data_IF_530871590711
#
_entry.id   IF_530871590711
#
_cell.length_a   1.000
_cell.length_b   1.000
_cell.length_c   1.000
_cell.angle_alpha   90.00
_cell.angle_beta   90.00
_cell.angle_gamma   90.00
#
_symmetry.space_group_name_H-M   'P 1'
#
loop_
_entity.id
_entity.type
_entity.pdbx_description
1 polymer ?
#
# COMPACT_ATOMS: atom_id res chain seq x y z
N UNK A 1 -7.15 -69.81 -11.60
CA UNK A 1 -6.80 -68.72 -10.27
C UNK A 1 -6.14 -67.89 -11.71
N UNK A 2 -7.02 -66.80 -12.08
CA UNK A 2 -6.69 -65.54 -12.33
C UNK A 2 -5.56 -64.55 -12.17
N UNK A 3 -4.47 -64.55 -11.74
CA UNK A 3 -3.75 -63.08 -11.29
C UNK A 3 -4.32 -61.52 -11.72
N UNK A 4 -5.03 -61.04 -11.47
CA UNK A 4 -4.87 -60.04 -11.87
C UNK A 4 -4.07 -58.92 -11.38
N UNK A 5 -3.81 -57.98 -12.47
CA UNK A 5 -2.42 -57.13 -12.47
C UNK A 5 -2.40 -56.14 -10.58
N UNK A 6 -3.76 -56.18 -10.46
CA UNK A 6 -4.45 -55.15 -9.50
C UNK A 6 -3.96 -55.87 -8.10
N UNK A 7 -4.02 -57.46 -7.78
CA UNK A 7 -3.14 -58.10 -6.43
C UNK A 7 -1.91 -57.94 -6.66
N UNK A 8 -1.16 -58.11 -7.95
CA UNK A 8 -0.01 -58.02 -7.74
C UNK A 8 0.49 -56.26 -7.59
N UNK A 9 0.05 -55.39 -7.71
CA UNK A 9 0.18 -53.72 -7.93
C UNK A 9 0.24 -53.74 -6.13
N UNK A 10 -1.04 -54.34 -5.32
CA UNK A 10 -1.71 -54.69 -3.68
C UNK A 10 -0.37 -55.49 -3.29
N UNK A 11 0.24 -56.14 -3.75
CA UNK A 11 1.44 -57.26 -2.77
C UNK A 11 2.91 -56.61 -2.78
N UNK A 12 2.81 -55.76 -3.81
CA UNK A 12 4.07 -55.08 -3.93
C UNK A 12 4.00 -53.48 -3.46
N UNK A 13 3.02 -52.83 -2.94
CA UNK A 13 2.67 -51.84 -1.81
C UNK A 13 3.03 -52.02 -0.46
N UNK A 14 2.52 -53.33 -0.45
CA UNK A 14 2.73 -54.00 0.94
C UNK A 14 4.08 -54.35 1.63
N UNK A 15 4.29 -54.35 0.47
CA UNK A 15 6.24 -55.57 0.50
C UNK A 15 6.81 -53.95 0.66
N UNK A 16 6.68 -52.85 -0.23
CA UNK A 16 7.59 -51.65 0.12
C UNK A 16 6.64 -50.74 1.59
N UNK A 17 5.98 -51.28 2.13
CA UNK A 17 5.58 -50.52 3.08
C UNK A 17 6.73 -51.20 4.51
N UNK A 18 6.09 -52.81 4.22
CA UNK A 18 7.30 -53.44 5.30
C UNK A 18 8.62 -53.30 4.69
N UNK A 19 9.01 -52.87 4.07
CA UNK A 19 10.66 -52.23 4.03
C UNK A 19 10.91 -51.38 4.40
N UNK A 20 10.16 -50.22 4.16
CA UNK A 20 10.12 -49.49 4.42
C UNK A 20 10.00 -48.74 6.40
N UNK A 21 9.34 -49.55 6.65
CA UNK A 21 9.00 -50.00 8.36
C UNK A 21 10.59 -50.88 9.07
N UNK A 22 11.10 -51.32 7.74
CA UNK A 22 12.29 -52.64 8.79
C UNK A 22 13.73 -51.15 8.41
N UNK A 23 13.70 -50.21 6.94
CA UNK A 23 15.01 -49.45 7.38
C UNK A 23 14.51 -48.29 8.43
N UNK A 24 13.68 -48.00 8.91
CA UNK A 24 13.42 -46.76 10.05
C UNK A 24 13.49 -47.95 11.08
N UNK A 25 13.32 -49.22 11.69
CA UNK A 25 13.71 -50.01 12.47
C UNK A 25 15.34 -50.08 12.46
N UNK A 26 16.09 -50.37 11.26
CA UNK A 26 17.55 -50.49 10.93
C UNK A 26 18.32 -49.03 11.55
N UNK A 27 17.74 -47.85 11.30
CA UNK A 27 18.27 -46.74 11.63
C UNK A 27 17.98 -46.41 12.94
N UNK A 28 17.11 -46.61 13.63
CA UNK A 28 17.04 -46.89 15.19
C UNK A 28 18.26 -47.83 16.37
N UNK A 29 18.25 -48.51 15.78
CA UNK A 29 19.46 -49.61 16.20
C UNK A 29 20.63 -49.25 15.82
N UNK A 30 21.07 -48.34 14.54
CA UNK A 30 22.01 -47.46 14.54
C UNK A 30 22.54 -46.39 15.57
N UNK A 31 21.44 -45.82 15.63
CA UNK A 31 21.23 -44.93 16.83
C UNK A 31 21.90 -45.39 18.52
N UNK A 32 20.95 -46.68 18.50
CA UNK A 32 21.13 -47.26 20.00
C UNK A 32 22.74 -47.59 20.05
N UNK A 33 22.96 -48.53 19.27
CA UNK A 33 24.32 -49.12 18.68
C UNK A 33 25.51 -47.65 19.03
N UNK A 34 25.24 -46.45 18.20
CA UNK A 34 25.88 -45.28 18.27
C UNK A 34 25.89 -44.73 19.74
N UNK A 35 25.14 -44.78 20.65
CA UNK A 35 25.03 -44.36 21.90
C UNK A 35 25.80 -45.09 22.62
N UNK A 36 25.59 -46.55 22.91
CA UNK A 36 26.09 -47.43 23.42
C UNK A 36 27.23 -47.42 23.29
N UNK A 37 28.15 -47.34 21.86
CA UNK A 37 29.54 -47.49 22.06
C UNK A 37 30.17 -46.20 22.50
N UNK A 38 29.32 -44.73 22.66
CA UNK A 38 29.86 -43.81 23.22
C UNK A 38 29.63 -44.14 24.47
N UNK A 39 28.96 -44.55 25.52
CA UNK A 39 28.46 -44.69 26.91
C UNK A 39 29.87 -45.40 27.33
N UNK A 40 30.26 -47.12 26.30
CA UNK A 40 31.61 -48.08 26.53
C UNK A 40 32.49 -47.21 25.99
N UNK A 41 33.22 -46.48 25.44
CA UNK A 41 33.96 -45.63 25.40
C UNK A 41 34.43 -44.59 26.38
N UNK A 42 33.30 -44.03 26.54
CA UNK A 42 33.51 -43.09 27.71
C UNK A 42 33.64 -44.04 29.31
N UNK A 43 33.39 -45.08 29.19
CA UNK A 43 33.78 -45.89 30.66
C UNK A 43 34.99 -46.49 30.36
N UNK A 44 35.51 -46.76 29.36
CA UNK A 44 36.77 -46.81 29.45
C UNK A 44 37.94 -46.28 29.35
N UNK A 45 37.88 -44.66 28.38
CA UNK A 45 38.54 -43.67 29.25
C UNK A 45 38.95 -43.71 30.57
N UNK A 46 37.73 -43.16 31.81
CA UNK A 46 37.77 -43.79 32.93
C UNK A 46 38.48 -44.60 33.54
N UNK A 47 38.52 -45.60 32.77
CA UNK A 47 38.95 -46.97 33.58
C UNK A 47 40.60 -47.04 33.18
N UNK A 48 40.88 -46.34 31.91
CA UNK A 48 41.99 -46.99 31.19
C UNK A 48 43.33 -45.23 31.67
N UNK A 49 42.82 -44.35 31.85
CA UNK A 49 43.26 -42.83 32.08
C UNK A 49 44.15 -43.28 33.41
N UNK A 50 46.07 -43.16 32.94
CA UNK A 50 47.09 -43.27 34.19
C UNK A 50 46.47 -41.85 35.25
N UNK A 51 46.97 -41.56 36.25
CA UNK A 51 46.73 -40.87 36.79
C UNK A 51 47.66 -39.27 36.20
N UNK A 52 47.26 -38.65 35.47
CA UNK A 52 47.97 -37.85 35.39
C UNK A 52 47.74 -36.05 36.12
N UNK A 53 48.90 -35.85 36.22
CA UNK A 53 49.04 -35.30 37.75
C UNK A 53 48.74 -33.74 37.49
N UNK A 54 47.65 -33.36 37.89
CA UNK A 54 47.49 -31.69 38.14
C UNK A 54 46.47 -32.19 38.86
N UNK A 55 46.58 -31.47 40.12
CA UNK A 55 45.55 -30.37 41.60
C UNK A 55 44.28 -31.62 42.00
N UNK A 56 43.85 -32.01 41.44
CA UNK A 56 42.41 -33.29 41.94
C UNK A 56 43.17 -34.07 43.08
N UNK A 57 44.29 -34.47 43.32
CA UNK A 57 45.18 -35.34 44.06
C UNK A 57 45.10 -34.86 45.50
N UNK A 58 44.82 -33.37 45.79
CA UNK A 58 45.25 -32.62 46.93
C UNK A 58 43.79 -33.07 47.66
N UNK A 59 42.56 -32.90 46.72
CA UNK A 59 41.40 -32.59 47.07
C UNK A 59 40.92 -34.25 47.82
N UNK A 60 41.17 -35.33 46.53
CA UNK A 60 41.43 -36.64 46.80
C UNK A 60 42.08 -37.03 48.04
N UNK A 61 43.10 -36.63 48.72
CA UNK A 61 44.47 -36.39 49.94
C UNK A 61 43.26 -36.54 51.08
N UNK A 62 42.23 -35.31 50.92
CA UNK A 62 41.42 -34.39 51.96
C UNK A 62 40.35 -35.06 51.70
N UNK A 63 39.51 -35.85 50.95
CA UNK A 63 38.57 -36.57 50.35
C UNK A 63 38.72 -37.78 51.50
N UNK A 64 39.92 -38.76 51.06
CA UNK A 64 40.64 -39.92 51.54
C UNK A 64 40.45 -39.69 53.43
N UNK A 65 40.36 -38.54 53.49
CA UNK A 65 40.57 -38.51 55.43
C UNK A 65 39.50 -38.98 55.63
N UNK A 66 38.33 -38.58 55.02
CA UNK A 66 36.73 -38.58 55.52
C UNK A 66 36.07 -39.68 55.21
N UNK A 67 35.21 -40.78 56.17
CA UNK A 67 34.77 -41.70 56.10
C UNK A 67 33.89 -41.96 54.51
N UNK A 68 33.67 -42.22 53.72
CA UNK A 68 33.08 -42.17 52.40
C UNK A 68 31.50 -41.68 52.47
N UNK A 69 31.03 -42.19 53.88
CA UNK A 69 29.28 -41.54 54.58
C UNK A 69 29.63 -40.25 55.33
N UNK A 70 30.42 -39.74 55.27
CA UNK A 70 30.68 -37.76 55.81
C UNK A 70 30.84 -37.56 54.55
N UNK A 71 30.81 -37.66 53.48
CA UNK A 71 31.35 -36.95 51.93
C UNK A 71 29.94 -36.96 51.41
N UNK A 72 29.53 -38.10 51.62
CA UNK A 72 27.77 -38.15 51.00
C UNK A 72 27.11 -37.61 51.15
N UNK A 73 26.90 -37.54 53.08
CA UNK A 73 26.09 -36.60 53.83
C UNK A 73 26.69 -35.32 53.18
N UNK A 74 27.51 -34.79 53.36
CA UNK A 74 28.26 -33.20 52.87
C UNK A 74 27.70 -33.00 51.61
N UNK A 75 28.09 -33.21 50.71
CA UNK A 75 27.23 -33.92 49.22
C UNK A 75 25.80 -33.22 49.03
N UNK A 76 25.21 -34.49 50.00
CA UNK A 76 23.39 -34.31 50.09
C UNK A 76 23.19 -32.87 50.99
N UNK A 77 23.67 -32.66 51.74
CA UNK A 77 23.59 -31.52 52.48
C UNK A 77 23.17 -29.89 51.07
N UNK A 78 24.64 -30.12 50.55
CA UNK A 78 24.67 -29.45 49.36
C UNK A 78 23.75 -28.85 48.88
N UNK A 79 23.44 -30.35 48.06
CA UNK A 79 22.07 -30.51 46.82
C UNK A 79 20.85 -30.01 47.40
N UNK A 80 20.71 -30.36 48.94
CA UNK A 80 19.55 -30.00 49.07
C UNK A 80 19.38 -28.29 49.57
N UNK A 81 20.78 -27.55 49.98
CA UNK A 81 20.48 -26.26 49.95
C UNK A 81 20.44 -25.38 48.50
N UNK A 82 20.95 -25.94 47.45
CA UNK A 82 21.10 -25.40 46.22
C UNK A 82 19.69 -25.76 45.49
N UNK A 83 18.89 -27.10 46.12
CA UNK A 83 17.64 -27.22 45.69
C UNK A 83 16.84 -26.16 46.39
N UNK A 84 16.93 -25.81 47.64
CA UNK A 84 16.19 -24.52 48.31
C UNK A 84 16.38 -23.21 47.43
N UNK A 85 17.76 -23.08 47.56
CA UNK A 85 18.02 -21.67 46.58
C UNK A 85 17.40 -21.74 45.48
N UNK A 86 17.16 -23.03 44.18
CA UNK A 86 16.69 -22.94 43.17
C UNK A 86 15.05 -22.71 43.40
N UNK A 87 14.69 -23.16 44.44
CA UNK A 87 13.09 -22.81 44.68
C UNK A 87 12.40 -21.23 45.06
N UNK A 88 13.70 -20.69 46.05
CA UNK A 88 13.45 -19.89 46.26
C UNK A 88 13.74 -18.31 45.18
N UNK A 89 14.44 -19.00 44.21
CA UNK A 89 14.70 -18.04 42.66
C UNK A 89 13.77 -18.15 41.91
N UNK A 90 12.73 -19.58 41.60
CA UNK A 90 11.73 -19.98 41.24
C UNK A 90 10.36 -18.86 41.68
N UNK A 91 10.34 -18.86 43.49
CA UNK A 91 9.48 -17.89 44.04
C UNK A 91 9.24 -16.71 43.91
N UNK A 92 11.06 -15.79 43.44
CA UNK A 92 11.04 -14.40 43.30
C UNK A 92 11.07 -13.62 42.01
N UNK A 93 11.25 -14.98 41.15
CA UNK A 93 10.65 -14.74 39.71
C UNK A 93 9.35 -14.85 39.55
N UNK A 94 8.72 -15.57 40.40
CA UNK A 94 6.80 -15.38 40.27
C UNK A 94 6.06 -14.09 40.97
N UNK A 95 7.13 -13.85 41.66
CA UNK A 95 6.99 -12.61 42.79
C UNK A 95 7.16 -11.31 41.99
N UNK A 96 8.07 -11.01 41.08
CA UNK A 96 8.83 -10.24 40.04
C UNK A 96 7.73 -9.98 38.77
N UNK A 97 7.27 -11.63 38.24
CA UNK A 97 6.19 -11.15 37.53
C UNK A 97 5.13 -10.81 37.66
N UNK A 98 4.45 -10.76 38.93
CA UNK A 98 3.18 -10.68 39.17
C UNK A 98 3.24 -9.11 39.56
N UNK A 99 4.40 -8.38 40.17
CA UNK A 99 4.90 -7.05 40.63
C UNK A 99 4.29 -6.06 39.19
N UNK A 100 5.16 -6.51 37.64
CA UNK A 100 5.16 -6.02 36.63
C UNK A 100 3.91 -6.09 35.89
N UNK A 101 3.12 -6.98 36.26
CA UNK A 101 1.72 -7.23 35.55
C UNK A 101 0.83 -6.27 36.43
N UNK A 102 0.61 -5.90 37.52
CA UNK A 102 0.02 -5.09 38.14
C UNK A 102 0.62 -3.88 38.18
N UNK A 103 2.19 -3.12 38.24
CA UNK A 103 2.76 -1.75 37.40
C UNK A 103 1.95 -2.00 36.38
N UNK A 104 2.14 -2.55 35.19
CA UNK A 104 2.20 -2.14 33.36
C UNK A 104 0.48 -2.39 33.40
N UNK A 105 -0.50 -3.12 34.42
CA UNK A 105 -1.79 -2.69 34.33
C UNK A 105 -2.09 -1.55 34.80
N UNK A 106 -1.65 -1.10 35.93
CA UNK A 106 -2.11 0.13 36.45
C UNK A 106 -1.42 1.34 35.06
N UNK A 107 -0.41 1.20 34.83
CA UNK A 107 0.01 1.91 33.58
C UNK A 107 -0.89 2.12 32.50
N UNK A 108 -1.22 1.05 31.92
CA UNK A 108 -2.28 0.74 30.97
C UNK A 108 -3.40 1.70 31.27
N UNK A 109 -3.82 1.38 32.29
CA UNK A 109 -5.69 2.10 33.02
C UNK A 109 -5.42 3.41 32.66
N UNK A 110 -4.34 4.24 33.40
CA UNK A 110 -3.52 5.52 33.81
C UNK A 110 -3.51 6.09 32.16
N UNK A 111 -2.85 5.31 31.08
CA UNK A 111 -2.75 5.47 29.76
C UNK A 111 -3.90 6.13 29.28
N UNK A 112 -4.94 5.03 29.53
CA UNK A 112 -6.21 5.10 28.64
C UNK A 112 -7.07 6.43 29.60
N UNK A 113 -6.86 6.67 30.97
CA UNK A 113 -7.59 7.65 31.31
C UNK A 113 -7.11 8.77 30.67
N UNK A 114 -6.00 9.04 30.61
CA UNK A 114 -5.24 10.28 29.91
C UNK A 114 -5.49 10.30 28.50
N UNK A 115 -5.76 9.07 28.08
CA UNK A 115 -6.42 9.75 26.45
C UNK A 115 -7.73 9.75 25.98
N UNK A 116 -8.82 9.35 27.07
CA UNK A 116 -9.66 9.82 27.37
C UNK A 116 -9.98 11.29 27.95
N UNK A 117 -9.36 11.53 28.76
CA UNK A 117 -9.40 12.98 29.29
C UNK A 117 -8.88 14.07 28.06
N UNK A 118 -7.82 13.44 27.11
CA UNK A 118 -6.83 14.66 26.13
C UNK A 118 -8.12 13.74 25.32
N UNK A 119 -8.92 13.18 24.90
CA UNK A 119 -9.92 13.36 24.12
C UNK A 119 -10.97 14.08 23.92
N UNK A 120 -11.22 14.91 25.64
CA UNK A 120 -11.94 15.74 25.95
C UNK A 120 -11.79 17.06 25.96
N UNK A 121 -10.43 16.76 25.40
CA UNK A 121 -10.04 18.36 24.57
C UNK A 121 -10.20 18.11 23.06
N UNK A 122 -11.20 18.44 23.07
CA UNK A 122 -12.45 18.81 21.86
C UNK A 122 -11.86 19.02 20.50
N UNK A 123 -11.96 17.60 19.99
CA UNK A 123 -11.46 17.29 18.84
C UNK A 123 -12.84 17.97 17.98
N UNK A 124 -13.91 18.81 18.40
CA UNK A 124 -15.61 19.21 17.89
C UNK A 124 -14.99 20.44 16.91
N UNK A 125 -13.68 21.59 17.46
CA UNK A 125 -13.80 22.21 16.27
C UNK A 125 -12.60 21.81 14.89
N UNK A 126 -12.25 20.97 15.00
CA UNK A 126 -11.51 20.46 14.06
C UNK A 126 -12.56 19.48 13.39
N UNK A 127 -13.49 18.96 13.90
CA UNK A 127 -14.12 17.87 12.42
C UNK A 127 -15.10 19.23 12.29
N UNK A 128 -15.49 20.03 13.09
CA UNK A 128 -16.21 21.45 12.40
C UNK A 128 -16.06 21.94 11.50
N UNK A 129 -14.53 22.53 11.47
CA UNK A 129 -14.05 23.40 10.46
C UNK A 129 -13.88 22.66 8.93
N UNK A 130 -13.58 21.15 9.14
CA UNK A 130 -13.52 19.95 8.15
C UNK A 130 -15.00 19.75 7.39
N UNK A 131 -15.71 19.86 8.69
CA UNK A 131 -17.09 19.55 7.42
C UNK A 131 -17.72 21.04 7.32
N UNK A 132 -17.29 22.47 7.46
CA UNK A 132 -18.01 23.58 6.93
C UNK A 132 -17.24 23.89 5.63
N UNK A 133 -15.46 23.22 5.57
CA UNK A 133 -15.00 23.59 4.64
C UNK A 133 -15.28 22.26 3.18
N UNK A 134 -15.99 21.08 3.38
CA UNK A 134 -16.62 20.06 2.43
C UNK A 134 -17.95 20.53 2.21
N UNK A 135 -18.58 21.80 3.13
CA UNK A 135 -19.74 22.06 2.40
C UNK A 135 -19.81 22.94 1.42
N UNK A 136 -18.55 23.66 2.25
CA UNK A 136 -18.64 25.00 1.01
C UNK A 136 -17.58 24.84 -0.56
N UNK A 137 -16.95 23.66 -0.41
CA UNK A 137 -16.34 22.71 -1.37
C UNK A 137 -17.21 22.16 -2.50
N UNK A 138 -18.80 21.56 -1.70
CA UNK A 138 -19.74 20.98 -2.02
C UNK A 138 -20.51 22.06 -2.95
N UNK A 139 -20.68 23.34 -2.16
CA UNK A 139 -21.59 24.62 -2.89
C UNK A 139 -20.70 24.92 -4.18
N UNK A 140 -19.51 24.79 -3.93
CA UNK A 140 -18.57 25.47 -5.24
C UNK A 140 -18.53 24.59 -6.47
N UNK A 141 -19.03 22.95 -6.31
CA UNK A 141 -19.39 22.10 -7.05
C UNK A 141 -20.67 22.41 -7.61
N UNK A 142 -21.55 22.56 -7.06
CA UNK A 142 -22.95 22.55 -7.20
C UNK A 142 -23.40 24.18 -8.25
N UNK A 143 -22.88 25.22 -7.51
CA UNK A 143 -22.19 26.56 -8.74
C UNK A 143 -21.64 25.85 -9.94
N UNK A 144 -20.86 25.17 -9.92
CA UNK A 144 -20.06 24.67 -11.45
C UNK A 144 -21.26 23.95 -12.34
N UNK A 145 -21.74 23.19 -11.49
CA UNK A 145 -22.90 22.32 -12.43
C UNK A 145 -24.00 23.36 -12.66
N UNK A 146 -24.04 24.09 -11.97
CA UNK A 146 -25.41 25.14 -12.57
C UNK A 146 -25.08 25.76 -13.60
N UNK A 147 -24.06 26.88 -13.30
CA UNK A 147 -23.21 26.98 -14.82
C UNK A 147 -22.99 26.45 -15.84
N UNK A 148 -22.65 25.28 -15.69
CA UNK A 148 -22.02 24.21 -17.44
C UNK A 148 -23.49 24.20 -17.79
N UNK A 149 -24.99 24.02 -16.78
CA UNK A 149 -26.51 23.77 -17.65
C UNK A 149 -26.66 24.72 -17.98
N UNK A 150 -26.02 26.13 -18.00
CA UNK A 150 -26.58 27.12 -18.51
C UNK A 150 -25.73 27.27 -19.96
N UNK A 151 -24.56 26.68 -19.52
CA UNK A 151 -23.67 27.06 -20.82
C UNK A 151 -23.95 26.16 -21.49
N UNK A 152 -24.13 24.81 -21.47
CA UNK A 152 -25.15 24.31 -22.64
C UNK A 152 -26.33 24.13 -22.68
N UNK A 153 -27.24 25.18 -22.06
CA UNK A 153 -28.40 25.68 -22.54
C UNK A 153 -28.37 26.81 -23.67
N UNK A 154 -27.05 27.79 -23.37
CA UNK A 154 -26.83 28.55 -24.20
C UNK A 154 -25.98 28.31 -25.56
N UNK A 155 -25.53 27.23 -25.92
CA UNK A 155 -25.02 26.59 -26.68
C UNK A 155 -26.04 25.87 -27.91
N UNK A 156 -26.97 25.19 -27.08
CA UNK A 156 -27.94 24.37 -27.59
C UNK A 156 -28.97 25.70 -28.45
N UNK A 157 -29.19 27.14 -27.61
CA UNK A 157 -29.91 27.99 -28.29
C UNK A 157 -29.14 28.61 -29.85
N UNK A 158 -27.99 28.59 -29.37
CA UNK A 158 -27.05 29.52 -30.35
C UNK A 158 -27.03 28.45 -31.35
N UNK A 159 -27.10 27.56 -31.33
CA UNK A 159 -26.80 26.19 -32.40
C UNK A 159 -27.70 26.26 -33.48
N UNK A 160 -29.01 25.82 -32.97
CA UNK A 160 -30.56 26.56 -33.50
C UNK A 160 -30.49 27.79 -34.00
N UNK A 161 -30.07 28.85 -33.64
CA UNK A 161 -30.41 29.97 -34.07
C UNK A 161 -29.18 30.05 -35.34
N UNK A 162 -28.00 29.71 -34.92
CA UNK A 162 -27.23 29.29 -36.16
C UNK A 162 -27.80 28.78 -37.50
N UNK A 163 -28.56 27.43 -37.19
CA UNK A 163 -29.03 26.70 -38.27
C UNK A 163 -29.89 27.15 -39.25
N UNK A 164 -31.30 28.23 -38.27
CA UNK A 164 -31.97 29.17 -38.76
C UNK A 164 -31.87 30.49 -39.99
N UNK A 165 -30.64 30.92 -38.93
CA UNK A 165 -29.98 32.20 -40.13
C UNK A 165 -29.50 31.46 -41.14
N UNK A 166 -28.89 30.32 -41.19
CA UNK A 166 -28.06 29.63 -42.50
C UNK A 166 -29.07 29.43 -43.36
N UNK A 167 -30.11 28.51 -42.92
CA UNK A 167 -30.96 28.52 -43.92
C UNK A 167 -31.74 29.60 -44.69
N UNK A 168 -32.67 30.53 -43.87
CA UNK A 168 -32.59 31.64 -44.36
C UNK A 168 -31.60 32.78 -45.19
N UNK A 169 -30.15 32.66 -44.97
CA UNK A 169 -29.55 33.34 -45.65
C UNK A 169 -29.06 31.97 -47.30
N UNK A 170 -29.86 30.84 -47.15
CA UNK A 170 -29.48 30.03 -48.54
C UNK A 170 -30.67 30.52 -49.22
N UNK A 171 -31.89 30.27 -48.59
CA UNK A 171 -33.18 30.60 -49.89
C UNK A 171 -32.73 32.07 -49.79
N UNK A 172 -32.45 32.82 -49.19
CA UNK A 172 -31.88 34.51 -49.93
C UNK A 172 -30.87 34.56 -51.19
N UNK A 173 -30.19 33.71 -51.21
CA UNK A 173 -28.86 33.42 -52.17
C UNK A 173 -29.91 32.63 -53.30
N UNK A 174 -30.73 31.77 -53.07
CA UNK A 174 -31.63 31.52 -53.90
C UNK A 174 -32.16 32.46 -54.65
N UNK A 175 -33.14 33.31 -53.71
CA UNK A 175 -34.05 34.22 -54.66
C UNK A 175 -33.51 35.30 -55.44
N UNK A 176 -31.79 35.54 -54.51
CA UNK A 176 -31.00 36.56 -55.54
C UNK A 176 -30.88 36.01 -56.59
N UNK A 177 -30.62 35.10 -56.57
CA UNK A 177 -29.79 34.03 -58.14
C UNK A 177 -30.86 34.19 -59.22
N UNK A 178 -32.21 34.02 -58.81
CA UNK A 178 -33.70 33.34 -59.46
C UNK A 178 -33.91 34.69 -60.08
N UNK A 179 -33.71 35.84 -59.78
CA UNK A 179 -34.32 37.07 -59.34
C UNK A 179 -33.29 38.02 -60.47
N UNK A 180 -31.97 37.26 -60.66
CA UNK A 180 -31.21 37.92 -61.25
C UNK A 180 -30.86 37.13 -62.75
N UNK A 181 -31.22 35.98 -62.62
CA UNK A 181 -31.29 34.90 -63.80
C UNK A 181 -32.50 35.49 -64.80
N UNK A 182 -33.62 35.71 -64.09
CA UNK A 182 -35.28 36.37 -64.22
C UNK A 182 -34.43 37.71 -65.03
N UNK A 183 -33.89 38.66 -64.72
CA UNK A 183 -33.05 40.12 -65.47
C UNK A 183 -32.65 39.82 -66.33
N UNK A 184 -31.73 39.02 -65.89
CA UNK A 184 -30.94 38.19 -67.20
C UNK A 184 -31.68 38.03 -68.51
N UNK A 185 -32.82 36.85 -68.29
CA UNK A 185 -33.69 36.60 -69.82
C UNK A 185 -34.51 37.95 -69.71
N UNK A 186 -34.71 38.51 -69.48
CA UNK A 186 -35.79 39.67 -69.59
C UNK A 186 -34.69 40.71 -70.44
N UNK A 187 -33.56 41.10 -70.02
CA UNK A 187 -32.40 41.78 -70.62
C UNK A 187 -32.44 41.10 -71.98
N UNK A 188 -32.40 39.72 -71.89
CA UNK A 188 -32.30 38.95 -73.78
C UNK A 188 -33.35 39.43 -74.41
N UNK A 189 -34.47 39.08 -74.16
CA UNK A 189 -35.68 39.30 -74.68
C UNK A 189 -36.49 40.78 -74.97
N UNK A 190 -35.97 41.07 -74.58
CA UNK A 190 -36.36 43.05 -74.72
C UNK A 190 -34.79 43.33 -75.98
N UNK A 191 -33.51 42.76 -75.60
CA UNK A 191 -32.79 43.20 -77.12
C UNK A 191 -32.61 42.38 -77.78
N UNK A 192 -33.40 43.63 -79.01
CA UNK A 192 -33.52 43.24 -80.18
C UNK A 192 -32.06 44.09 -80.76
N UNK A 193 -31.38 43.56 -82.09
CA UNK A 193 -30.23 44.38 -81.83
C UNK A 193 -30.06 46.06 -81.90
N UNK A 194 -29.77 46.89 -81.96
CA UNK A 194 -29.16 48.32 -81.89
C UNK A 194 -27.61 48.55 -81.11
N UNK A 195 -26.69 49.19 -82.44
CA UNK A 195 -25.69 49.52 -82.03
C UNK A 195 -25.36 50.39 -81.23
N UNK A 196 -24.53 50.67 -80.07
CA UNK A 196 -23.40 52.30 -80.56
C UNK A 196 -24.07 53.33 -79.57
N UNK A 197 -22.37 53.34 -78.88
CA UNK A 197 -22.13 54.92 -78.11
C UNK A 197 -23.08 55.04 -76.90
N UNK A 198 -22.13 55.05 -75.99
CA UNK A 198 -21.07 56.19 -75.29
C UNK A 198 -21.28 56.11 -73.59
N UNK A 199 -20.28 56.24 -73.18
CA UNK A 199 -19.68 56.49 -71.34
C UNK A 199 -20.64 57.61 -71.06
N UNK A 200 -20.50 57.48 -69.96
CA UNK A 200 -19.44 58.34 -69.02
C UNK A 200 -19.78 58.15 -67.49
N UNK A 201 -18.68 58.16 -67.10
CA UNK A 201 -18.42 58.61 -65.25
C UNK A 201 -19.15 59.72 -65.08
N UNK A 202 -19.12 60.44 -63.72
CA UNK A 202 -18.72 59.73 -62.21
C UNK A 202 -20.34 59.89 -61.16
N UNK A 203 -19.83 59.26 -60.28
CA UNK A 203 -19.25 60.10 -58.86
C UNK A 203 -19.83 59.28 -57.60
N UNK A 204 -18.79 59.28 -56.85
CA UNK A 204 -18.47 59.00 -55.13
C UNK A 204 -19.87 59.20 -54.49
N UNK A 205 -20.08 58.37 -53.50
CA UNK A 205 -20.03 58.11 -51.98
C UNK A 205 -19.49 57.38 -51.52
N UNK A 206 -19.33 57.79 -50.74
CA UNK A 206 -18.11 57.24 -49.27
C UNK A 206 -18.76 57.08 -48.02
N UNK A 207 -19.04 55.94 -47.97
CA UNK A 207 -18.85 55.77 -46.21
C UNK A 207 -18.78 54.67 -45.64
N UNK A 208 -17.25 54.51 -45.10
CA UNK A 208 -16.50 53.27 -43.84
C UNK A 208 -17.35 52.88 -43.52
N UNK A 209 -16.92 51.05 -43.54
CA UNK A 209 -17.16 50.47 -42.15
C UNK A 209 -15.50 49.03 -42.32
N UNK A 210 -14.20 49.95 -41.80
CA UNK A 210 -13.37 49.04 -41.64
C UNK A 210 -13.98 47.75 -40.72
N UNK A 211 -13.46 46.24 -41.49
CA UNK A 211 -12.98 45.27 -40.93
C UNK A 211 -12.79 44.49 -41.47
N UNK A 212 -10.85 44.68 -41.38
CA UNK A 212 -9.91 44.00 -41.89
C UNK A 212 -9.56 43.06 -40.71
N UNK A 213 -9.02 41.73 -41.56
CA UNK A 213 -8.06 41.04 -40.66
C UNK A 213 -8.52 39.79 -40.84
N UNK A 214 -8.34 38.70 -41.27
CA UNK A 214 -7.57 37.17 -41.44
C UNK A 214 -7.59 36.15 -40.22
N UNK A 215 -8.13 35.56 -39.93
CA UNK A 215 -7.60 34.44 -38.94
C UNK A 215 -6.56 33.41 -39.75
N UNK A 216 -5.11 33.57 -40.18
CA UNK A 216 -4.08 32.59 -40.06
C UNK A 216 -4.00 32.09 -38.55
N UNK A 217 -4.20 31.00 -38.48
CA UNK A 217 -3.79 29.82 -37.30
C UNK A 217 -2.32 30.43 -36.65
N UNK A 218 -2.29 30.38 -35.29
CA UNK A 218 -1.24 29.91 -34.31
C UNK A 218 -1.93 29.01 -33.17
N UNK A 219 -1.36 28.35 -32.99
CA UNK A 219 -1.43 27.08 -31.90
C UNK A 219 -0.22 27.83 -30.46
N UNK A 220 -1.01 28.25 -29.22
CA UNK A 220 -0.81 27.91 -27.79
C UNK A 220 -0.98 27.06 -27.36
N UNK A 221 -0.51 26.15 -26.78
CA UNK A 221 -0.75 25.40 -25.30
C UNK A 221 -0.69 26.15 -24.72
N UNK A 222 -1.48 26.09 -23.61
CA UNK A 222 -1.44 26.27 -22.02
C UNK A 222 -1.43 25.71 -21.38
N UNK A 223 -0.54 24.79 -20.26
CA UNK A 223 -0.53 24.23 -19.34
C UNK A 223 -1.06 24.42 -18.18
N UNK A 224 -2.27 23.73 -17.31
CA UNK A 224 -2.56 24.37 -16.63
C UNK A 224 -1.49 24.11 -14.94
N UNK A 225 -0.97 25.35 -14.45
CA UNK A 225 -0.33 25.42 -13.25
C UNK A 225 -0.67 24.99 -12.09
N UNK A 226 -0.42 23.41 -11.59
CA UNK A 226 -0.25 23.09 -10.11
C UNK A 226 0.22 23.58 -9.36
N UNK A 227 -0.85 24.55 -8.04
CA UNK A 227 0.51 25.29 -7.18
C UNK A 227 0.26 23.77 -6.39
N UNK A 228 1.98 23.95 -6.00
CA UNK A 228 2.25 23.11 -4.83
C UNK A 228 2.11 23.93 -3.49
N UNK A 229 2.14 23.90 -2.18
CA UNK A 229 2.32 24.47 -1.24
C UNK A 229 3.45 23.85 -0.49
N UNK A 230 4.37 24.89 0.11
CA UNK A 230 5.76 24.52 0.77
C UNK A 230 5.81 23.17 1.78
N UNK A 231 7.27 22.38 1.52
CA UNK A 231 7.39 21.54 2.02
C UNK A 231 8.15 22.26 3.57
N UNK A 232 7.66 21.70 4.73
CA UNK A 232 8.06 22.47 5.88
C UNK A 232 9.32 21.57 6.54
N UNK A 233 10.35 21.58 6.18
CA UNK A 233 11.70 20.87 6.09
C UNK A 233 11.78 21.16 7.54
N UNK A 234 11.20 20.78 8.99
CA UNK A 234 11.76 21.28 10.52
C UNK A 234 12.36 19.96 10.55
N UNK A 235 13.59 19.42 10.55
CA UNK A 235 14.53 18.32 11.10
C UNK A 235 14.22 18.87 12.82
N UNK A 236 14.47 17.59 13.46
CA UNK A 236 14.66 17.61 14.86
C UNK A 236 16.35 17.39 14.99
N UNK A 237 16.99 18.28 15.15
CA UNK A 237 18.73 18.03 15.68
C UNK A 237 19.03 16.52 16.74
N UNK A 238 19.81 16.02 16.28
CA UNK A 238 20.39 14.79 17.59
C UNK A 238 20.75 15.36 18.65
N UNK A 239 19.95 16.07 19.48
CA UNK A 239 21.54 16.12 20.54
C UNK A 239 21.55 15.07 20.84
N UNK A 240 23.03 14.97 20.72
CA UNK A 240 24.22 13.77 21.85
C UNK A 240 24.39 15.15 22.68
N UNK A 241 24.50 14.44 23.82
CA UNK A 241 25.30 15.03 24.84
C UNK A 241 25.31 14.58 26.16
N UNK A 242 26.05 13.44 26.89
CA UNK A 242 25.94 13.08 28.37
C UNK A 242 24.91 12.53 29.31
#
# INVERSE_FOLDING_TARGET
MACTLEKVLGDARTLLERLKEHDTAAESLIEQSGALNHTVQSMREVGNAPPEKVDDASVFQELSKYKPHALLTQENTQIKELQQENKELWLSLEEHQYALELIMGRYRKQMLQLMMAKKELDTKPVLTMHEDYAKEVQGQVERICEMGQVMRKAVQVDDQHYCSVRERLAQLEIENKELRDLLTISKASVCTPKEDSNEPAPTTIIIPTTIATTATMEETVLTPAITVPPEDHSEPESNTDQ
#
